data_IF_751320259338
#
_entry.id   IF_751320259338
#
_cell.length_a   1.000
_cell.length_b   1.000
_cell.length_c   1.000
_cell.angle_alpha   90.00
_cell.angle_beta   90.00
_cell.angle_gamma   90.00
#
_symmetry.space_group_name_H-M   'P 1'
#
loop_
_entity.id
_entity.type
_entity.pdbx_description
1 polymer ?
#
# COMPACT_ATOMS: atom_id res chain seq x y z
N UNK A 1 10.44 3.45 9.90
CA UNK A 1 9.78 4.59 10.33
C UNK A 1 8.44 4.14 10.28
N UNK A 2 7.56 4.99 11.20
CA UNK A 2 6.24 4.92 10.86
C UNK A 2 5.36 5.16 10.00
N UNK A 3 5.73 6.06 9.51
CA UNK A 3 5.47 6.62 7.92
C UNK A 3 4.81 5.48 7.14
N UNK A 4 5.75 4.80 6.92
CA UNK A 4 5.17 3.67 5.98
C UNK A 4 4.10 2.99 6.69
N UNK A 5 3.83 2.72 7.60
CA UNK A 5 2.77 1.71 7.98
C UNK A 5 1.40 2.48 8.11
N UNK A 6 1.53 3.91 7.97
CA UNK A 6 0.51 4.50 8.09
C UNK A 6 -0.25 5.11 7.04
N UNK A 7 0.71 5.04 5.85
CA UNK A 7 0.52 5.28 4.12
C UNK A 7 -0.43 3.76 3.93
N UNK A 8 0.75 2.47 4.44
CA UNK A 8 -0.22 0.95 4.06
C UNK A 8 -1.48 0.64 4.18
N UNK A 9 -1.97 1.39 5.80
CA UNK A 9 -3.41 1.60 6.20
C UNK A 9 -4.07 2.72 5.39
N UNK A 10 -3.87 3.89 5.27
CA UNK A 10 -4.47 4.17 4.05
C UNK A 10 -5.02 3.69 3.26
N UNK A 11 -3.73 3.08 2.29
CA UNK A 11 -4.33 2.65 1.09
C UNK A 11 -4.98 1.15 1.23
N UNK A 12 -4.65 0.83 2.12
CA UNK A 12 -5.34 -0.02 2.24
C UNK A 12 -6.91 -0.04 2.21
N UNK A 13 -7.38 0.81 3.18
CA UNK A 13 -8.37 1.14 3.54
C UNK A 13 -9.52 1.26 2.20
N UNK A 14 -8.98 1.96 1.36
CA UNK A 14 -9.09 3.08 0.52
C UNK A 14 -9.35 2.05 -0.68
N UNK A 15 -8.58 1.10 -0.56
CA UNK A 15 -8.98 -0.05 -1.82
C UNK A 15 -9.73 -1.27 -0.84
N UNK A 16 -10.26 -1.47 0.45
CA UNK A 16 -11.85 -2.07 0.89
C UNK A 16 -12.97 -1.66 0.51
N UNK A 17 -12.55 0.05 0.77
CA UNK A 17 -13.34 0.74 0.65
C UNK A 17 -14.00 0.78 -1.05
N UNK A 18 -13.40 0.64 -1.45
CA UNK A 18 -13.31 0.56 -3.56
C UNK A 18 -14.07 -0.66 -3.81
N UNK A 19 -13.79 -1.56 -2.74
CA UNK A 19 -14.20 -3.21 -2.92
C UNK A 19 -13.50 -4.15 -2.96
N UNK A 20 -11.70 -3.86 -3.55
CA UNK A 20 -10.82 -4.26 -4.36
C UNK A 20 -9.91 -5.32 -3.06
N UNK A 21 -10.62 -5.37 -1.52
CA UNK A 21 -10.22 -6.02 -0.79
C UNK A 21 -8.41 -6.85 -1.36
N UNK A 22 -8.84 -7.55 -2.33
CA UNK A 22 -7.94 -8.62 -2.52
C UNK A 22 -6.33 -8.25 -3.05
N UNK A 23 -6.74 -6.79 -3.39
CA UNK A 23 -5.74 -5.92 -4.17
C UNK A 23 -4.96 -5.43 -2.76
N UNK A 24 -5.75 -5.12 -2.08
CA UNK A 24 -5.14 -4.34 -0.43
C UNK A 24 -4.03 -5.81 -0.36
N UNK A 25 -4.52 -6.42 -0.12
CA UNK A 25 -4.19 -7.89 0.48
C UNK A 25 -2.63 -8.30 -0.25
N UNK A 26 -2.91 -8.11 -1.38
CA UNK A 26 -1.62 -8.31 -2.35
C UNK A 26 -0.50 -7.12 -2.27
N UNK A 27 -1.01 -5.90 -2.35
CA UNK A 27 -0.46 -4.81 -1.92
C UNK A 27 0.61 -5.06 -0.76
N UNK A 28 -0.34 -5.57 0.26
CA UNK A 28 0.50 -5.65 1.74
C UNK A 28 1.37 -6.30 1.64
N UNK A 29 1.57 -7.38 1.28
CA UNK A 29 2.61 -8.42 0.96
C UNK A 29 3.56 -8.15 0.22
N UNK A 30 3.24 -7.38 -0.68
CA UNK A 30 4.64 -6.75 -1.35
C UNK A 30 5.08 -5.55 -0.99
N UNK A 31 4.33 -4.86 -0.49
CA UNK A 31 5.14 -3.64 0.65
C UNK A 31 5.92 -4.13 1.71
N UNK A 32 5.85 -5.32 2.15
CA UNK A 32 6.23 -5.92 3.29
C UNK A 32 7.22 -7.19 2.43
N UNK A 33 7.65 -6.97 1.29
CA UNK A 33 8.67 -7.88 1.16
C UNK A 33 9.63 -7.05 0.16
N UNK A 34 9.01 -5.80 0.28
CA UNK A 34 10.20 -4.94 -0.57
C UNK A 34 11.36 -4.74 0.16
N UNK A 35 12.21 -3.91 -0.27
CA UNK A 35 13.52 -3.05 0.50
C UNK A 35 13.99 -2.20 1.01
N UNK A 36 13.17 -1.04 0.19
CA UNK A 36 12.88 0.05 0.87
C UNK A 36 11.47 1.04 0.93
N UNK A 37 12.04 1.81 1.51
CA UNK A 37 10.57 3.12 1.46
C UNK A 37 10.42 3.81 0.09
N UNK A 38 11.06 3.96 -0.09
CA UNK A 38 10.92 4.21 -2.07
C UNK A 38 10.17 3.30 -2.83
N UNK A 39 10.52 1.94 -3.04
CA UNK A 39 9.97 1.27 -3.49
C UNK A 39 8.46 0.67 -3.13
N UNK A 40 8.28 0.46 -1.57
CA UNK A 40 7.29 0.50 -1.32
C UNK A 40 5.82 1.92 -1.67
N UNK A 41 6.68 3.20 -1.37
CA UNK A 41 5.80 4.17 -2.28
C UNK A 41 5.63 4.06 -3.54
N UNK A 42 6.52 2.91 -4.35
CA UNK A 42 6.36 3.07 -5.87
C UNK A 42 4.84 1.69 -6.09
N UNK A 43 4.89 0.37 -5.33
CA UNK A 43 4.05 -0.35 -4.93
C UNK A 43 3.20 0.12 -5.25
N UNK A 44 3.05 0.79 -3.67
CA UNK A 44 1.50 1.42 -3.14
C UNK A 44 1.01 2.41 -4.11
N UNK A 45 1.74 2.87 -5.19
CA UNK A 45 1.43 3.93 -6.54
C UNK A 45 0.70 2.84 -7.25
N UNK A 46 1.38 1.72 -7.58
CA UNK A 46 0.29 0.81 -8.45
C UNK A 46 -1.57 0.45 -8.61
N UNK A 47 -1.66 0.46 -7.07
CA UNK A 47 -2.89 0.27 -6.22
C UNK A 47 -3.75 1.69 -6.31
N UNK A 48 -3.16 2.95 -5.66
CA UNK A 48 -3.63 4.14 -5.30
C UNK A 48 -3.30 5.49 -5.83
N UNK A 49 -3.76 7.11 -6.24
CA UNK A 49 -3.34 7.63 -6.36
C UNK A 49 -2.64 8.38 -5.12
N UNK A 50 -0.94 8.34 -5.16
CA UNK A 50 -0.29 9.15 -3.54
C UNK A 50 0.27 10.37 -4.75
N UNK A 51 -0.50 11.56 -3.96
CA UNK A 51 -0.05 12.66 -3.87
C UNK A 51 0.53 13.46 -2.68
#
# INVERSE_FOLDING_TARGET
>A
DGNVFNLIGICSRALKKAGRMEEAKVMQQRVFSCGSYAEALVIMGEYVEIE
#
